data_IF_738057029880
#
_entry.id   IF_738057029880
#
_cell.length_a   1.000
_cell.length_b   1.000
_cell.length_c   1.000
_cell.angle_alpha   90.00
_cell.angle_beta   90.00
_cell.angle_gamma   90.00
#
_symmetry.space_group_name_H-M   'P 1'
#
loop_
_entity.id
_entity.type
_entity.pdbx_description
1 polymer ?
#
# COMPACT_ATOMS: atom_id res chain seq x y z
N UNK A 1 -17.48 9.67 -51.07
CA UNK A 1 -18.67 11.27 -50.89
C UNK A 1 -17.75 11.60 -50.09
N UNK A 2 -17.00 13.03 -51.02
CA UNK A 2 -17.02 14.92 -50.42
C UNK A 2 -16.73 14.71 -48.80
N UNK A 3 -15.78 15.49 -48.58
CA UNK A 3 -14.96 16.88 -48.69
C UNK A 3 -15.98 17.94 -48.19
N UNK A 4 -15.27 18.27 -46.81
CA UNK A 4 -14.94 19.59 -46.96
C UNK A 4 -13.63 20.02 -45.70
N UNK A 5 -12.36 20.22 -46.05
CA UNK A 5 -12.18 21.38 -46.72
C UNK A 5 -12.39 22.64 -45.19
N UNK A 6 -11.49 23.49 -44.22
CA UNK A 6 -10.66 24.09 -44.82
C UNK A 6 -8.85 24.75 -44.26
N UNK A 7 -8.15 24.44 -45.11
CA UNK A 7 -7.46 25.68 -45.49
C UNK A 7 -6.84 26.49 -44.49
N UNK A 8 -5.51 26.81 -43.92
CA UNK A 8 -4.70 27.86 -44.70
C UNK A 8 -3.42 27.64 -44.17
N UNK A 9 -1.73 27.09 -44.61
CA UNK A 9 -1.43 27.97 -45.54
C UNK A 9 -0.57 29.26 -44.59
N UNK A 10 0.77 29.45 -44.84
CA UNK A 10 2.01 29.46 -45.49
C UNK A 10 3.29 28.96 -44.78
N UNK A 11 4.65 28.53 -45.12
CA UNK A 11 5.24 28.68 -46.30
C UNK A 11 5.98 30.04 -45.50
N UNK A 12 7.79 29.84 -45.99
CA UNK A 12 8.94 29.38 -46.46
C UNK A 12 9.82 30.01 -46.17
N UNK A 13 11.05 29.37 -45.36
CA UNK A 13 12.60 29.01 -46.17
C UNK A 13 12.92 30.61 -47.11
N UNK A 14 14.30 30.80 -46.92
CA UNK A 14 15.39 31.21 -47.52
C UNK A 14 15.18 32.77 -48.48
N UNK A 15 16.68 33.17 -48.56
CA UNK A 15 17.47 33.05 -48.78
C UNK A 15 18.61 34.20 -48.58
N UNK A 16 19.67 34.24 -48.23
CA UNK A 16 20.84 34.88 -49.37
C UNK A 16 21.27 36.18 -48.53
N UNK A 17 22.86 36.20 -48.46
CA UNK A 17 23.88 37.50 -48.26
C UNK A 17 23.73 38.57 -49.33
N UNK A 18 23.95 39.41 -49.74
CA UNK A 18 24.85 39.92 -50.70
C UNK A 18 25.93 40.90 -50.25
N UNK A 19 27.45 40.64 -51.03
CA UNK A 19 28.20 41.74 -51.32
C UNK A 19 28.17 43.25 -50.68
N UNK A 20 29.71 43.54 -50.79
CA UNK A 20 29.76 44.97 -49.86
C UNK A 20 30.17 45.94 -51.37
N UNK A 21 30.48 47.48 -51.52
CA UNK A 21 31.62 47.54 -52.13
C UNK A 21 32.15 48.97 -51.13
N UNK A 22 33.40 48.99 -51.99
CA UNK A 22 34.57 49.73 -51.85
C UNK A 22 34.64 51.14 -51.27
N UNK A 23 35.42 51.84 -50.49
CA UNK A 23 36.88 52.89 -50.57
C UNK A 23 35.92 54.03 -51.18
N UNK A 24 36.65 55.33 -50.12
CA UNK A 24 36.98 56.50 -50.26
C UNK A 24 37.76 56.91 -49.44
N UNK A 25 39.20 57.75 -49.32
CA UNK A 25 40.24 58.06 -48.88
C UNK A 25 39.78 59.62 -48.80
N UNK A 26 39.56 60.64 -48.11
CA UNK A 26 39.67 62.27 -48.38
C UNK A 26 40.27 62.86 -46.77
N UNK A 27 41.48 63.88 -47.35
CA UNK A 27 42.38 64.52 -47.09
C UNK A 27 41.70 65.04 -45.71
N UNK A 28 42.72 65.43 -44.50
CA UNK A 28 42.22 66.47 -43.26
C UNK A 28 43.17 68.04 -43.91
N UNK A 29 42.45 68.92 -43.34
CA UNK A 29 42.75 70.41 -43.31
C UNK A 29 42.34 70.94 -42.06
N UNK A 30 42.63 72.26 -41.54
CA UNK A 30 42.77 71.98 -39.86
C UNK A 30 42.08 72.69 -39.00
N UNK A 31 42.49 72.52 -37.93
CA UNK A 31 41.89 72.80 -36.27
C UNK A 31 42.25 74.06 -36.12
N UNK A 32 40.92 75.03 -35.48
CA UNK A 32 40.65 75.91 -35.16
C UNK A 32 40.45 75.53 -33.34
N UNK A 33 41.23 75.91 -32.84
CA UNK A 33 41.53 75.99 -31.43
C UNK A 33 40.20 76.87 -30.78
N UNK A 34 39.66 76.74 -30.12
CA UNK A 34 38.57 77.07 -29.13
C UNK A 34 39.28 77.07 -27.48
N UNK A 35 39.00 78.29 -26.66
CA UNK A 35 39.79 78.47 -25.90
C UNK A 35 39.86 76.96 -24.26
N UNK A 36 40.76 76.67 -23.82
CA UNK A 36 41.32 75.77 -22.60
C UNK A 36 40.54 76.41 -21.76
N UNK A 37 39.46 76.37 -20.94
CA UNK A 37 38.83 76.34 -19.50
C UNK A 37 37.75 75.58 -18.71
N UNK A 38 36.76 75.18 -20.24
CA UNK A 38 35.69 74.10 -19.73
C UNK A 38 36.27 72.49 -19.45
N UNK A 39 37.15 72.24 -20.78
CA UNK A 39 37.39 70.74 -20.83
C UNK A 39 38.38 69.96 -19.83
N UNK A 40 39.15 71.18 -19.31
CA UNK A 40 40.41 70.67 -18.35
C UNK A 40 39.74 69.75 -16.84
N UNK A 41 38.67 70.61 -16.06
CA UNK A 41 37.85 71.19 -15.43
C UNK A 41 36.86 69.64 -15.32
N UNK A 42 36.54 69.22 -16.48
CA UNK A 42 35.27 68.03 -16.79
C UNK A 42 35.99 66.36 -17.03
N UNK A 43 37.29 66.83 -17.63
CA UNK A 43 37.99 65.24 -17.71
C UNK A 43 38.70 65.07 -16.77
N UNK A 44 39.23 65.73 -15.81
CA UNK A 44 39.63 65.60 -14.25
C UNK A 44 39.16 65.19 -12.89
N UNK A 45 37.51 65.64 -13.01
CA UNK A 45 36.33 65.23 -12.14
C UNK A 45 36.29 63.77 -12.58
N UNK A 46 35.91 63.31 -14.05
CA UNK A 46 35.75 61.68 -14.53
C UNK A 46 36.36 60.89 -14.38
N UNK A 47 37.84 61.18 -14.39
CA UNK A 47 39.02 60.33 -13.83
C UNK A 47 38.58 60.12 -12.49
N UNK A 48 38.59 60.97 -11.42
CA UNK A 48 38.58 60.66 -10.14
C UNK A 48 37.38 59.92 -9.88
N UNK A 49 36.16 60.13 -10.02
CA UNK A 49 34.57 59.56 -10.08
C UNK A 49 34.82 57.94 -10.19
N UNK A 50 35.44 57.67 -11.63
CA UNK A 50 35.97 56.30 -12.11
C UNK A 50 36.60 55.66 -11.33
N UNK A 51 37.91 56.25 -11.22
CA UNK A 51 38.42 55.44 -10.41
C UNK A 51 38.16 55.25 -8.47
N UNK A 52 37.42 55.70 -7.49
CA UNK A 52 36.75 55.85 -7.77
C UNK A 52 35.27 54.90 -6.78
N UNK A 53 35.01 55.02 -8.19
CA UNK A 53 34.09 53.60 -8.59
C UNK A 53 34.56 52.14 -8.53
N UNK A 54 35.79 51.93 -9.81
CA UNK A 54 36.39 51.22 -9.45
C UNK A 54 36.79 50.60 -8.14
N UNK A 55 37.98 51.79 -7.30
CA UNK A 55 37.70 50.79 -5.86
C UNK A 55 37.14 50.55 -4.75
N UNK A 56 36.01 51.22 -4.50
CA UNK A 56 34.34 50.81 -4.54
C UNK A 56 33.83 49.46 -5.19
N UNK A 57 33.71 48.85 -6.16
CA UNK A 57 33.66 47.94 -6.62
C UNK A 57 34.91 46.60 -6.66
N UNK A 58 36.02 47.25 -6.59
CA UNK A 58 37.10 46.41 -5.79
C UNK A 58 37.14 45.52 -4.19
N UNK A 59 36.60 46.88 -3.70
CA UNK A 59 36.43 46.56 -1.66
C UNK A 59 35.07 45.93 -1.91
N UNK A 60 34.32 46.67 -2.54
CA UNK A 60 33.17 45.88 -2.44
C UNK A 60 33.49 43.82 -3.29
N UNK A 61 34.05 43.35 -4.05
CA UNK A 61 34.81 42.48 -4.37
C UNK A 61 35.36 41.56 -3.24
N UNK A 62 36.38 42.21 -2.54
CA UNK A 62 37.17 41.58 -1.65
C UNK A 62 36.14 41.58 -0.27
N UNK A 63 35.59 42.55 0.12
CA UNK A 63 34.34 42.12 0.78
C UNK A 63 33.35 40.74 0.64
N UNK A 64 32.83 40.61 -0.30
CA UNK A 64 32.17 39.70 -0.99
C UNK A 64 33.34 37.97 -0.89
N UNK A 65 34.58 38.74 -1.64
CA UNK A 65 35.36 37.38 -1.23
C UNK A 65 35.57 37.12 0.44
N UNK A 66 35.71 38.29 0.93
CA UNK A 66 35.65 38.02 2.38
C UNK A 66 34.98 36.87 3.07
N UNK A 67 33.53 37.70 2.99
CA UNK A 67 32.22 36.74 3.47
C UNK A 67 31.88 35.37 3.05
N UNK A 68 32.42 35.39 1.53
CA UNK A 68 32.52 33.96 0.72
C UNK A 68 33.50 33.17 1.27
N UNK A 69 34.24 33.30 2.15
CA UNK A 69 35.78 33.03 3.04
C UNK A 69 35.23 32.91 4.29
N UNK A 70 34.21 33.84 5.10
CA UNK A 70 33.82 33.35 6.56
C UNK A 70 32.63 32.35 6.54
N UNK A 71 31.97 32.26 4.94
CA UNK A 71 30.61 31.32 5.17
C UNK A 71 30.96 30.26 5.11
N UNK A 72 32.12 30.06 3.97
CA UNK A 72 32.74 28.85 3.23
C UNK A 72 32.84 27.46 4.36
N UNK A 73 33.40 28.16 5.54
CA UNK A 73 33.01 26.26 6.40
C UNK A 73 31.22 25.99 7.21
N UNK A 74 30.63 27.11 6.60
CA UNK A 74 28.99 27.05 6.87
C UNK A 74 28.85 26.12 5.64
N UNK A 75 28.63 26.57 4.31
CA UNK A 75 28.66 25.74 3.10
C UNK A 75 28.94 24.71 3.44
N UNK A 76 30.33 24.18 3.78
CA UNK A 76 31.02 22.98 3.74
C UNK A 76 30.18 21.97 4.52
N UNK A 77 30.11 22.76 5.67
CA UNK A 77 28.80 21.89 6.38
C UNK A 77 27.47 21.41 6.34
N UNK A 78 27.09 22.73 5.18
CA UNK A 78 25.46 21.82 5.11
C UNK A 78 25.96 21.23 3.81
N UNK A 79 27.10 21.25 3.11
CA UNK A 79 27.10 20.12 1.80
C UNK A 79 27.47 18.92 2.65
N UNK A 80 28.18 18.67 3.10
CA UNK A 80 28.33 17.77 4.04
C UNK A 80 27.25 17.17 4.72
N UNK A 81 26.31 17.73 5.29
CA UNK A 81 25.06 17.83 6.04
C UNK A 81 23.82 16.76 4.75
N UNK A 82 24.34 17.50 3.77
CA UNK A 82 23.15 17.55 2.58
C UNK A 82 23.65 16.14 1.87
N UNK A 83 24.97 15.90 1.84
CA UNK A 83 25.76 14.60 1.15
C UNK A 83 25.35 13.14 2.54
N UNK A 84 25.58 13.04 3.58
CA UNK A 84 24.86 12.15 4.64
C UNK A 84 23.86 12.42 4.36
N UNK A 85 22.51 13.13 4.36
CA UNK A 85 20.96 12.74 4.51
C UNK A 85 20.99 11.80 3.32
N UNK A 86 21.52 12.25 1.51
CA UNK A 86 21.38 11.75 0.35
C UNK A 86 21.82 10.31 0.43
N UNK A 87 23.11 10.05 1.30
CA UNK A 87 23.64 8.91 1.44
C UNK A 87 22.55 7.83 2.63
N UNK A 88 21.93 8.44 3.42
CA UNK A 88 20.90 7.68 4.24
C UNK A 88 20.08 7.28 3.55
N UNK A 89 19.46 7.93 3.40
CA UNK A 89 17.87 8.33 2.14
C UNK A 89 18.35 7.10 1.44
N UNK A 90 19.32 7.14 0.67
CA UNK A 90 19.65 6.00 -0.51
C UNK A 90 19.76 5.06 -0.28
N UNK A 91 20.80 4.45 1.30
CA UNK A 91 20.49 2.91 1.85
C UNK A 91 19.18 2.63 1.99
N UNK A 92 18.04 3.37 2.85
CA UNK A 92 17.04 3.23 3.41
C UNK A 92 15.95 2.58 2.01
N UNK A 93 16.37 3.82 1.23
CA UNK A 93 15.38 3.18 -0.05
C UNK A 93 15.96 1.64 -0.63
N UNK A 94 17.33 1.61 -0.51
CA UNK A 94 17.83 0.33 -1.08
C UNK A 94 17.17 -1.23 -0.46
N UNK A 95 17.15 -0.86 1.00
CA UNK A 95 16.76 -2.08 1.68
C UNK A 95 14.72 -2.31 1.53
N UNK A 96 14.09 -0.90 1.29
CA UNK A 96 13.11 -0.86 1.18
C UNK A 96 12.87 -1.84 -0.24
N UNK A 97 13.62 -1.17 -1.37
CA UNK A 97 13.34 -1.93 -2.78
C UNK A 97 13.97 -3.65 -2.42
N UNK A 98 14.33 -4.13 -1.67
CA UNK A 98 15.06 -5.99 -1.56
C UNK A 98 14.03 -6.21 -0.92
N UNK A 99 13.24 -5.71 0.37
CA UNK A 99 11.97 -6.26 0.74
C UNK A 99 10.34 -6.32 -0.25
N UNK A 100 10.72 -5.47 -1.18
CA UNK A 100 9.51 -5.05 -2.14
C UNK A 100 9.31 -6.05 -2.98
N UNK A 101 11.15 -6.71 -3.09
CA UNK A 101 11.10 -7.60 -4.48
C UNK A 101 11.14 -8.97 -4.18
N UNK A 102 11.54 -9.39 -2.60
CA UNK A 102 11.28 -10.59 -2.24
C UNK A 102 9.52 -11.09 -2.07
N UNK A 103 9.25 -10.01 -1.81
CA UNK A 103 7.62 -10.22 -1.32
C UNK A 103 7.11 -9.85 -2.83
N UNK A 104 7.30 -9.50 -3.92
CA UNK A 104 7.10 -9.68 -5.19
C UNK A 104 7.22 -11.23 -5.43
N UNK A 105 8.39 -11.83 -5.60
CA UNK A 105 8.80 -12.88 -5.74
C UNK A 105 7.80 -14.04 -4.89
N UNK A 106 7.61 -13.66 -3.78
CA UNK A 106 6.96 -15.20 -2.54
C UNK A 106 5.56 -14.56 -3.32
N UNK A 107 4.85 -13.65 -3.54
CA UNK A 107 3.75 -13.45 -4.19
C UNK A 107 3.72 -14.34 -5.47
N UNK A 108 4.27 -14.35 -6.21
CA UNK A 108 4.72 -14.92 -7.56
C UNK A 108 4.62 -16.64 -7.51
N UNK A 109 5.65 -17.09 -6.51
CA UNK A 109 5.81 -18.44 -5.90
C UNK A 109 4.01 -18.82 -5.57
N UNK A 110 3.39 -18.25 -4.77
CA UNK A 110 2.30 -18.62 -3.91
C UNK A 110 1.14 -18.68 -5.30
N UNK A 111 1.04 -17.57 -5.88
CA UNK A 111 0.58 -17.90 -7.44
C UNK A 111 0.43 -18.76 -8.56
N UNK A 112 2.12 -19.62 -8.29
CA UNK A 112 2.40 -20.30 -9.06
C UNK A 112 1.62 -21.94 -8.86
N UNK A 113 2.08 -21.97 -7.81
CA UNK A 113 1.30 -23.20 -6.85
C UNK A 113 0.15 -23.20 -6.39
N UNK A 114 -0.56 -22.33 -6.44
CA UNK A 114 -2.11 -22.15 -6.75
C UNK A 114 -2.88 -22.50 -7.91
N UNK A 115 -1.88 -22.39 -9.15
CA UNK A 115 -2.19 -22.88 -10.42
C UNK A 115 -2.07 -24.12 -10.80
N UNK A 116 -1.89 -24.80 -9.51
CA UNK A 116 -1.44 -26.49 -9.97
C UNK A 116 -3.39 -26.71 -10.56
N UNK A 117 -3.35 -27.94 -11.59
CA UNK A 117 -4.75 -28.32 -12.14
C UNK A 117 -5.40 -29.42 -10.63
N UNK A 118 -4.37 -29.32 -10.24
CA UNK A 118 -5.21 -30.46 -8.61
C UNK A 118 -5.96 -29.94 -7.56
N UNK A 119 -4.92 -28.14 -7.38
CA UNK A 119 -5.83 -27.53 -6.70
C UNK A 119 -6.96 -26.84 -7.27
N UNK A 120 -7.34 -26.41 -8.53
CA UNK A 120 -8.67 -26.09 -9.25
C UNK A 120 -9.41 -27.53 -8.68
N UNK A 121 -9.13 -28.63 -9.38
CA UNK A 121 -10.04 -29.47 -9.01
C UNK A 121 -10.36 -29.96 -7.75
N UNK A 122 -9.82 -30.09 -6.59
CA UNK A 122 -9.41 -30.24 -5.26
C UNK A 122 -9.12 -29.74 -4.19
N UNK A 123 -9.90 -28.09 -4.21
CA UNK A 123 -8.82 -26.85 -3.09
C UNK A 123 -8.67 -27.69 -2.02
N UNK A 124 -9.69 -28.12 -1.32
CA UNK A 124 -9.08 -28.72 0.03
C UNK A 124 -7.52 -29.56 0.23
N UNK A 125 -7.81 -30.33 -1.05
CA UNK A 125 -6.02 -31.07 -0.92
C UNK A 125 -7.21 -32.52 -2.20
N UNK A 126 -5.87 -33.35 -2.48
CA UNK A 126 -6.13 -34.18 -3.39
C UNK A 126 -6.81 -35.30 -2.51
N UNK A 127 -6.64 -35.71 -1.60
CA UNK A 127 -7.14 -36.92 -0.53
C UNK A 127 -8.38 -36.06 0.53
N UNK A 128 -8.48 -35.06 -0.14
CA UNK A 128 -10.30 -34.58 1.18
C UNK A 128 -10.80 -34.76 0.09
N UNK A 129 -11.76 -36.19 -0.35
CA UNK A 129 -12.85 -35.91 -1.20
C UNK A 129 -14.61 -35.45 0.01
N UNK A 130 -14.04 -35.57 1.10
CA UNK A 130 -15.44 -35.58 2.08
C UNK A 130 -15.30 -34.14 2.93
N UNK A 131 -14.40 -33.05 2.63
CA UNK A 131 -14.13 -31.79 3.10
C UNK A 131 -14.97 -31.14 1.56
N UNK A 132 -15.48 -29.89 2.22
CA UNK A 132 -16.06 -29.11 1.42
C UNK A 132 -15.48 -27.65 1.24
N UNK A 133 -15.13 -26.85 0.24
CA UNK A 133 -14.78 -25.57 -0.26
C UNK A 133 -15.42 -24.53 -0.10
N UNK A 134 -15.79 -23.47 0.55
CA UNK A 134 -16.49 -22.26 0.70
C UNK A 134 -15.39 -21.82 1.16
N UNK A 135 -15.50 -20.28 0.00
CA UNK A 135 -14.81 -19.32 0.57
C UNK A 135 -13.45 -19.16 0.98
N UNK A 136 -12.84 -20.05 0.84
CA UNK A 136 -11.21 -19.98 0.71
C UNK A 136 -10.98 -21.08 2.38
N UNK A 137 -11.84 -21.53 2.85
CA UNK A 137 -11.85 -22.38 3.72
C UNK A 137 -12.45 -23.51 3.42
N UNK A 138 -12.17 -24.70 4.04
CA UNK A 138 -12.42 -26.27 3.65
C UNK A 138 -13.45 -26.78 5.01
N UNK A 139 -14.45 -27.52 5.28
CA UNK A 139 -15.60 -28.08 5.64
C UNK A 139 -15.78 -29.63 5.61
N UNK A 140 -15.80 -30.09 7.05
CA UNK A 140 -16.18 -31.21 7.07
C UNK A 140 -17.26 -31.91 8.06
N UNK A 141 -17.95 -32.67 7.42
CA UNK A 141 -19.32 -32.63 8.21
C UNK A 141 -19.12 -33.98 8.55
N UNK A 142 -19.20 -34.22 9.80
CA UNK A 142 -19.25 -35.44 10.65
C UNK A 142 -20.71 -37.00 10.07
N UNK A 143 -20.22 -37.82 9.80
CA UNK A 143 -21.19 -39.01 9.62
C UNK A 143 -21.65 -39.84 10.73
N UNK A 144 -20.78 -39.19 11.96
CA UNK A 144 -20.89 -39.71 13.34
C UNK A 144 -21.01 -38.60 14.16
N UNK A 145 -22.00 -39.20 15.34
CA UNK A 145 -22.38 -38.43 16.39
C UNK A 145 -21.88 -38.41 17.88
N UNK A 146 -21.54 -36.74 18.63
CA UNK A 146 -20.59 -36.87 19.67
C UNK A 146 -20.85 -36.12 20.26
N UNK A 147 -20.36 -35.91 21.58
CA UNK A 147 -20.49 -34.54 22.44
C UNK A 147 -19.35 -33.90 21.84
N UNK A 148 -19.69 -32.55 22.30
CA UNK A 148 -19.03 -31.14 22.08
C UNK A 148 -17.53 -31.48 22.34
N UNK A 149 -17.30 -32.35 23.46
CA UNK A 149 -15.55 -31.78 23.46
C UNK A 149 -14.81 -33.21 22.88
N UNK A 150 -15.64 -34.10 22.68
CA UNK A 150 -15.21 -35.02 21.67
C UNK A 150 -15.05 -35.15 20.10
N UNK A 151 -15.88 -33.71 19.75
CA UNK A 151 -16.49 -33.54 18.28
C UNK A 151 -15.22 -32.31 18.17
N UNK A 152 -14.70 -31.33 19.20
CA UNK A 152 -13.35 -30.32 19.76
C UNK A 152 -12.29 -31.25 19.42
N UNK A 153 -12.04 -32.25 20.44
CA UNK A 153 -10.43 -32.90 19.75
C UNK A 153 -10.55 -33.81 18.33
N UNK A 154 -11.53 -34.32 17.61
CA UNK A 154 -11.71 -35.08 16.41
C UNK A 154 -11.33 -34.04 15.63
N UNK A 155 -11.80 -32.63 15.53
CA UNK A 155 -11.36 -31.73 14.58
C UNK A 155 -9.97 -31.30 14.64
N UNK A 156 -9.29 -31.34 15.64
CA UNK A 156 -7.74 -31.56 16.28
C UNK A 156 -7.56 -32.45 15.43
N UNK A 157 -7.74 -33.71 15.78
CA UNK A 157 -7.00 -34.37 14.84
C UNK A 157 -6.89 -34.93 13.26
N UNK A 158 -8.03 -34.02 12.62
CA UNK A 158 -8.22 -33.89 11.63
C UNK A 158 -6.86 -32.56 11.34
N UNK A 159 -6.06 -32.06 11.99
CA UNK A 159 -5.77 -30.54 12.00
C UNK A 159 -6.37 -29.51 11.45
N UNK A 160 -7.78 -29.26 12.01
CA UNK A 160 -9.09 -28.36 11.59
C UNK A 160 -9.23 -28.41 13.42
N UNK A 161 -10.60 -27.59 13.22
CA UNK A 161 -10.78 -27.07 14.53
C UNK A 161 -12.65 -27.33 13.97
N UNK A 162 -13.33 -27.49 15.37
CA UNK A 162 -15.18 -26.96 15.51
C UNK A 162 -15.38 -25.99 14.76
N UNK A 163 -16.54 -25.59 13.82
CA UNK A 163 -16.74 -24.41 12.72
C UNK A 163 -16.48 -23.51 13.35
N UNK A 164 -15.99 -21.96 13.26
CA UNK A 164 -16.36 -20.88 13.69
C UNK A 164 -17.06 -19.96 12.38
N UNK A 165 -18.60 -19.46 12.53
CA UNK A 165 -19.40 -18.68 11.88
C UNK A 165 -19.10 -17.05 12.16
N UNK A 166 -18.42 -16.44 11.09
CA UNK A 166 -18.26 -14.98 10.87
C UNK A 166 -18.94 -14.20 10.32
N UNK A 167 -19.68 -14.44 9.27
CA UNK A 167 -21.05 -14.26 8.72
C UNK A 167 -21.98 -14.87 7.91
N UNK A 168 -22.90 -13.72 7.83
CA UNK A 168 -24.03 -14.85 6.42
C UNK A 168 -23.89 -15.63 5.68
N UNK A 169 -22.84 -15.10 4.93
CA UNK A 169 -22.52 -16.35 3.43
C UNK A 169 -21.78 -17.65 4.13
N UNK A 170 -21.19 -17.83 5.29
CA UNK A 170 -20.72 -19.16 5.54
C UNK A 170 -22.26 -19.32 6.63
N UNK A 171 -22.50 -18.78 7.09
CA UNK A 171 -23.75 -19.34 7.87
C UNK A 171 -25.21 -20.11 7.02
N UNK A 172 -25.00 -19.09 5.48
CA UNK A 172 -26.15 -20.31 4.96
C UNK A 172 -25.58 -20.86 4.05
N UNK A 173 -23.97 -20.94 3.56
CA UNK A 173 -23.47 -22.12 2.85
C UNK A 173 -23.98 -23.48 4.25
N UNK A 174 -23.60 -23.43 5.21
CA UNK A 174 -23.42 -24.63 6.27
C UNK A 174 -24.91 -25.03 6.01
N UNK A 175 -25.74 -23.81 7.02
CA UNK A 175 -27.71 -24.63 6.27
C UNK A 175 -28.11 -25.01 5.20
N UNK A 176 -27.63 -24.54 4.12
CA UNK A 176 -27.70 -25.32 3.07
C UNK A 176 -26.88 -26.67 2.42
N UNK A 177 -25.61 -26.75 3.03
CA UNK A 177 -25.13 -28.79 3.32
C UNK A 177 -26.08 -29.40 4.37
N UNK A 178 -26.42 -28.70 5.19
CA UNK A 178 -27.17 -28.83 6.50
C UNK A 178 -28.47 -30.18 5.90
N UNK A 179 -28.93 -29.52 4.67
CA UNK A 179 -30.30 -29.53 3.81
C UNK A 179 -31.59 -29.86 5.59
N UNK A 180 -31.40 -29.04 6.20
CA UNK A 180 -32.77 -28.87 6.96
C UNK A 180 -32.60 -30.74 8.18
N UNK A 181 -31.67 -31.54 8.35
CA UNK A 181 -32.35 -32.84 8.47
C UNK A 181 -31.38 -33.15 10.17
N UNK A 182 -30.05 -32.67 10.51
CA UNK A 182 -29.14 -33.06 11.28
C UNK A 182 -29.12 -32.22 11.72
N UNK A 183 -28.55 -32.16 13.24
CA UNK A 183 -27.62 -31.00 14.07
C UNK A 183 -26.11 -31.16 14.08
N UNK A 184 -25.73 -30.13 14.42
CA UNK A 184 -24.13 -30.11 14.21
C UNK A 184 -23.16 -29.05 15.13
N UNK A 185 -22.88 -29.59 16.32
CA UNK A 185 -21.55 -29.00 16.80
C UNK A 185 -21.09 -27.67 16.41
N UNK A 186 -21.16 -26.23 17.29
CA UNK A 186 -20.29 -25.34 16.80
C UNK A 186 -18.98 -25.35 17.30
N UNK A 187 -17.88 -24.47 17.03
CA UNK A 187 -16.88 -24.31 17.89
C UNK A 187 -17.20 -22.64 19.17
N UNK A 188 -18.46 -22.79 19.60
CA UNK A 188 -19.07 -21.99 20.77
C UNK A 188 -19.75 -22.73 21.89
N UNK A 189 -19.06 -21.94 22.94
CA UNK A 189 -19.65 -21.96 24.20
C UNK A 189 -19.52 -21.00 25.46
N UNK A 190 -20.06 -21.01 26.33
CA UNK A 190 -19.80 -20.37 27.69
C UNK A 190 -19.62 -21.05 28.74
N UNK A 191 -18.85 -22.25 28.80
CA UNK A 191 -18.56 -23.08 29.70
C UNK A 191 -17.88 -22.93 30.97
N UNK A 192 -16.96 -21.51 30.60
CA UNK A 192 -16.33 -20.89 31.70
C UNK A 192 -16.80 -19.84 32.25
N UNK A 193 -17.80 -18.91 31.86
CA UNK A 193 -18.59 -18.06 32.62
C UNK A 193 -20.12 -18.25 31.95
N UNK A 194 -20.95 -18.70 32.54
CA UNK A 194 -22.70 -18.77 32.49
C UNK A 194 -22.90 -16.99 31.34
N UNK A 195 -23.44 -17.11 30.16
CA UNK A 195 -23.83 -15.81 29.30
C UNK A 195 -22.77 -15.79 28.87
N UNK A 196 -21.42 -15.92 28.93
CA UNK A 196 -20.06 -15.03 27.67
C UNK A 196 -20.18 -16.38 27.34
N UNK A 197 -20.48 -16.27 25.96
CA UNK A 197 -19.82 -16.95 24.45
C UNK A 197 -18.90 -16.55 24.43
N UNK A 198 -18.12 -17.90 24.16
CA UNK A 198 -16.67 -17.82 23.37
C UNK A 198 -16.22 -18.40 22.12
N UNK A 199 -16.10 -17.84 20.82
CA UNK A 199 -15.73 -18.80 19.67
C UNK A 199 -14.17 -19.59 20.12
N UNK A 200 -14.36 -20.74 20.09
CA UNK A 200 -12.77 -21.70 20.11
C UNK A 200 -11.45 -21.09 19.83
N UNK A 201 -11.67 -20.32 18.80
CA UNK A 201 -10.25 -19.33 17.44
C UNK A 201 -9.86 -18.17 18.44
N UNK A 202 -10.90 -17.73 19.23
CA UNK A 202 -10.65 -16.57 19.96
C UNK A 202 -11.49 -15.25 19.37
N UNK A 203 -12.01 -15.53 18.25
CA UNK A 203 -12.83 -14.67 17.53
C UNK A 203 -14.24 -13.72 18.73
N UNK A 204 -14.15 -12.34 18.28
CA UNK A 204 -14.31 -11.63 19.28
C UNK A 204 -16.56 -11.72 19.00
N UNK A 205 -17.10 -12.90 20.13
CA UNK A 205 -18.40 -13.09 20.01
C UNK A 205 -19.20 -11.94 20.42
N UNK A 206 -18.56 -10.99 21.27
CA UNK A 206 -19.76 -9.26 21.27
C UNK A 206 -19.89 -8.84 20.60
N UNK A 207 -18.91 -8.58 19.85
CA UNK A 207 -19.07 -7.44 18.41
C UNK A 207 -19.60 -8.36 16.41
N UNK A 208 -19.38 -9.78 16.94
CA UNK A 208 -19.41 -10.63 16.15
C UNK A 208 -21.14 -10.81 15.47
N UNK A 209 -21.12 -12.05 14.57
CA UNK A 209 -21.86 -12.56 13.77
C UNK A 209 -22.47 -13.03 14.62
N UNK A 210 -24.25 -13.34 14.78
CA UNK A 210 -24.40 -14.40 15.62
C UNK A 210 -25.71 -14.93 14.52
N UNK A 211 -26.39 -15.77 14.99
CA UNK A 211 -27.53 -16.43 14.50
C UNK A 211 -28.49 -17.60 15.20
N UNK A 212 -28.58 -16.84 16.70
CA UNK A 212 -29.24 -17.43 17.57
C UNK A 212 -31.23 -17.83 16.74
N UNK A 213 -31.50 -19.06 17.02
CA UNK A 213 -32.64 -19.29 17.02
C UNK A 213 -33.53 -18.38 17.99
N UNK A 214 -35.04 -17.74 17.43
CA UNK A 214 -35.98 -16.82 18.33
C UNK A 214 -36.35 -17.71 19.67
N UNK A 215 -35.27 -17.08 20.77
CA UNK A 215 -35.41 -17.34 22.20
C UNK A 215 -34.19 -17.56 22.97
N UNK A 216 -33.46 -18.33 22.15
CA UNK A 216 -31.76 -18.84 22.43
C UNK A 216 -31.16 -17.31 22.21
N UNK A 217 -29.86 -18.19 22.96
CA UNK A 217 -29.37 -18.84 24.25
C UNK A 217 -30.57 -18.69 25.71
N UNK A 218 -30.81 -19.91 25.83
CA UNK A 218 -32.33 -19.66 27.12
C UNK A 218 -31.32 -21.04 27.82
N UNK A 219 -30.51 -21.36 28.09
CA UNK A 219 -29.53 -22.13 29.14
C UNK A 219 -30.76 -23.22 30.16
N UNK A 220 -31.70 -23.88 29.08
CA UNK A 220 -32.96 -24.73 29.48
C UNK A 220 -32.37 -25.41 30.55
N UNK A 221 -32.02 -25.39 31.94
CA UNK A 221 -31.97 -26.36 32.97
C UNK A 221 -30.57 -26.23 33.74
N UNK A 222 -30.22 -24.96 33.25
CA UNK A 222 -28.92 -23.91 33.87
C UNK A 222 -27.65 -24.94 34.22
N UNK A 223 -27.59 -25.21 32.42
CA UNK A 223 -26.41 -26.39 32.18
C UNK A 223 -26.10 -26.43 30.69
N UNK A 224 -26.84 -25.68 29.99
CA UNK A 224 -26.88 -25.63 28.41
C UNK A 224 -25.18 -24.86 27.94
N UNK A 225 -24.19 -25.30 28.26
CA UNK A 225 -22.67 -24.64 27.62
C UNK A 225 -22.35 -24.58 26.52
N UNK A 226 -22.86 -25.19 25.54
CA UNK A 226 -22.06 -25.36 24.30
C UNK A 226 -23.34 -25.47 23.23
N UNK A 227 -22.93 -24.58 22.22
CA UNK A 227 -24.05 -24.56 20.90
C UNK A 227 -23.65 -25.42 19.64
N UNK A 228 -24.86 -25.23 19.14
CA UNK A 228 -25.73 -26.15 17.21
C UNK A 228 -26.19 -26.43 17.10
N UNK A 229 -25.74 -26.06 15.28
CA UNK A 229 -26.91 -25.49 14.42
C UNK A 229 -28.16 -26.78 14.66
N UNK A 230 -29.32 -25.90 14.98
CA UNK A 230 -30.20 -26.85 15.00
C UNK A 230 -30.83 -27.22 13.81
N UNK A 231 -32.04 -28.03 13.38
CA UNK A 231 -32.80 -27.92 12.09
C UNK A 231 -32.79 -26.71 11.43
N UNK A 232 -32.76 -26.65 10.24
CA UNK A 232 -32.66 -25.73 9.28
C UNK A 232 -31.39 -24.32 9.15
N UNK A 233 -30.43 -24.16 10.77
CA UNK A 233 -29.20 -24.16 10.75
C UNK A 233 -29.13 -22.61 11.63
N UNK A 234 -30.41 -22.49 12.55
CA UNK A 234 -30.50 -21.51 13.33
C UNK A 234 -29.48 -21.67 14.84
N UNK A 235 -29.02 -21.42 15.73
CA UNK A 235 -27.72 -21.62 16.32
C UNK A 235 -28.82 -22.14 17.78
N UNK A 236 -28.56 -22.96 18.74
CA UNK A 236 -29.36 -23.55 19.93
C UNK A 236 -28.20 -24.07 21.03
N UNK A 237 -28.44 -23.29 22.00
CA UNK A 237 -27.55 -23.98 23.13
C UNK A 237 -28.27 -25.39 23.95
N UNK A 238 -27.28 -26.37 24.16
CA UNK A 238 -27.63 -27.19 24.65
C UNK A 238 -26.43 -28.05 25.26
N UNK A 239 -26.94 -28.99 26.02
CA UNK A 239 -25.78 -29.53 27.17
C UNK A 239 -24.65 -30.07 26.15
N UNK A 240 -23.39 -29.44 26.96
CA UNK A 240 -22.06 -30.23 26.00
C UNK A 240 -22.26 -31.98 25.85
N UNK A 241 -22.55 -32.68 26.87
CA UNK A 241 -22.52 -34.17 26.65
C UNK A 241 -23.89 -34.49 25.69
N UNK A 242 -24.43 -33.77 25.05
CA UNK A 242 -25.52 -34.27 24.08
C UNK A 242 -25.11 -34.75 22.87
N UNK A 243 -25.19 -35.89 22.12
CA UNK A 243 -24.42 -36.04 21.30
C UNK A 243 -25.25 -35.52 19.44
N UNK A 244 -24.55 -35.31 18.78
CA UNK A 244 -24.88 -34.92 17.73
C UNK A 244 -23.48 -34.50 16.45
N UNK A 245 -23.96 -34.52 15.55
CA UNK A 245 -22.81 -34.80 14.23
C UNK A 245 -22.12 -33.03 14.78
N UNK A 246 -20.80 -33.18 13.73
CA UNK A 246 -19.99 -31.63 14.15
C UNK A 246 -19.27 -31.11 13.02
N UNK A 247 -18.82 -30.34 12.71
CA UNK A 247 -18.68 -29.30 11.24
C UNK A 247 -17.39 -29.04 11.69
N UNK A 248 -16.29 -29.90 11.14
CA UNK A 248 -14.98 -28.91 11.08
C UNK A 248 -14.98 -28.34 10.19
N UNK A 249 -13.37 -26.78 10.56
CA UNK A 249 -13.21 -26.13 9.35
C UNK A 249 -11.92 -25.91 9.59
N UNK A 250 -11.14 -25.73 8.17
CA UNK A 250 -9.57 -25.52 8.46
C UNK A 250 -9.02 -24.44 7.31
N UNK A 251 -8.48 -24.00 6.86
CA UNK A 251 -7.90 -22.74 5.51
C UNK A 251 -7.38 -23.76 4.83
N UNK A 252 -7.52 -23.48 3.16
CA UNK A 252 -6.77 -24.13 2.13
C UNK A 252 -5.41 -24.04 2.12
N UNK A 253 -5.17 -25.12 2.08
CA UNK A 253 -3.71 -25.80 1.95
C UNK A 253 -2.72 -24.23 1.25
N UNK A 254 -1.53 -24.06 1.84
CA UNK A 254 -0.80 -23.01 1.22
C UNK A 254 -0.41 -23.51 0.05
#
# INVERSE_FOLDING_TARGET
MRLSSVELKFFCRWYSSPRGPTRSVHTPRPYRAAPPSAFQALFTRMDEERFQDELRLFKDRNFLLQKLRSFFPVYLLLALSLLLTLILFGVSLSKVSSVSSELHKKQAELKKNHSSPDYQLFPCGPESREWRYFNGKCYYFSLQEMNWHKAKEQCKELHSQLVVINNLAEQNFLAYRMQGRERYWLGLTDVNMEGKWEWIDGTDYMNGFTFWKKGEPNDSGHREDCAHLWNFGEWNDVYCSYECHYICEKPVPA
#
